data_IF_204674467616
#
_entry.id   IF_204674467616
#
_cell.length_a   1.000
_cell.length_b   1.000
_cell.length_c   1.000
_cell.angle_alpha   90.00
_cell.angle_beta   90.00
_cell.angle_gamma   90.00
#
_symmetry.space_group_name_H-M   'P 1'
#
loop_
_entity.id
_entity.type
_entity.pdbx_description
1 polymer ?
#
# COMPACT_ATOMS: atom_id res chain seq x y z
N UNK A 1 -38.46 -11.53 -9.89
CA UNK A 1 -38.09 -12.34 -10.31
C UNK A 1 -36.95 -13.12 -9.43
N UNK A 2 -37.07 -13.99 -9.72
CA UNK A 2 -36.71 -15.11 -8.87
C UNK A 2 -35.21 -15.29 -8.81
N UNK A 3 -34.47 -14.74 -8.27
CA UNK A 3 -32.91 -14.63 -7.79
C UNK A 3 -32.15 -15.54 -7.20
N UNK A 4 -30.93 -16.30 -7.77
CA UNK A 4 -30.23 -17.65 -7.29
C UNK A 4 -29.02 -16.89 -5.97
N UNK A 5 -29.40 -17.43 -4.57
CA UNK A 5 -29.35 -17.36 -3.74
C UNK A 5 -27.71 -18.06 -3.56
N UNK A 6 -26.67 -16.88 -3.45
CA UNK A 6 -25.42 -17.24 -3.45
C UNK A 6 -24.84 -17.45 -2.26
N UNK A 7 -23.86 -18.26 -1.52
CA UNK A 7 -23.03 -18.16 -0.07
C UNK A 7 -22.07 -18.84 0.18
N UNK A 8 -21.46 -19.26 -1.39
CA UNK A 8 -20.43 -20.09 -1.18
C UNK A 8 -19.96 -19.89 -2.82
N UNK A 9 -18.37 -19.75 -3.14
CA UNK A 9 -17.72 -20.13 -4.20
C UNK A 9 -18.17 -21.27 -5.30
N UNK A 10 -18.69 -22.23 -4.43
CA UNK A 10 -18.66 -23.84 -5.03
C UNK A 10 -20.33 -23.41 -6.03
N UNK A 11 -21.49 -22.56 -4.84
CA UNK A 11 -22.94 -22.46 -6.12
C UNK A 11 -22.51 -21.62 -6.95
N UNK A 12 -21.71 -20.31 -6.53
CA UNK A 12 -21.76 -19.50 -7.46
C UNK A 12 -20.86 -20.29 -8.91
N UNK A 13 -19.82 -20.86 -9.14
CA UNK A 13 -19.68 -21.45 -9.86
C UNK A 13 -20.28 -22.89 -10.84
N UNK A 14 -21.67 -23.47 -10.03
CA UNK A 14 -23.01 -24.03 -10.54
C UNK A 14 -23.71 -23.69 -10.94
N UNK A 15 -23.92 -21.70 -10.54
CA UNK A 15 -24.74 -21.58 -10.98
C UNK A 15 -25.32 -20.91 -12.90
N UNK A 16 -26.29 -20.76 -12.71
CA UNK A 16 -26.55 -20.57 -14.51
C UNK A 16 -26.45 -19.69 -15.07
N UNK A 17 -25.85 -19.59 -15.91
CA UNK A 17 -24.78 -18.40 -16.84
C UNK A 17 -26.11 -17.06 -17.10
N UNK A 18 -26.93 -17.40 -17.19
CA UNK A 18 -28.58 -16.48 -17.39
C UNK A 18 -29.27 -16.14 -16.12
N UNK A 19 -28.95 -16.31 -15.25
CA UNK A 19 -29.39 -16.19 -13.59
C UNK A 19 -28.97 -15.07 -12.95
N UNK A 20 -30.04 -13.75 -12.35
CA UNK A 20 -29.95 -12.93 -11.58
C UNK A 20 -29.35 -13.40 -10.14
N UNK A 21 -28.01 -13.54 -10.48
CA UNK A 21 -27.56 -13.95 -8.50
C UNK A 21 -27.43 -12.89 -7.72
N UNK A 22 -28.12 -13.60 -6.16
CA UNK A 22 -27.64 -12.98 -5.03
C UNK A 22 -26.72 -12.88 -3.96
N UNK A 23 -25.79 -12.20 -4.09
CA UNK A 23 -24.85 -12.89 -2.87
C UNK A 23 -25.16 -12.28 -1.44
N UNK A 24 -25.66 -12.59 -0.15
CA UNK A 24 -26.04 -11.93 0.99
C UNK A 24 -24.59 -12.49 1.85
N UNK A 25 -23.66 -13.42 2.14
CA UNK A 25 -22.53 -13.23 3.28
C UNK A 25 -21.88 -14.57 2.21
N UNK A 26 -20.31 -14.15 2.97
CA UNK A 26 -19.16 -14.79 2.32
C UNK A 26 -18.42 -13.93 1.54
N UNK A 27 -17.38 -14.73 0.34
CA UNK A 27 -16.25 -14.01 -0.33
C UNK A 27 -16.95 -14.93 -1.59
N UNK A 28 -16.81 -13.89 -2.47
CA UNK A 28 -17.19 -14.24 -3.75
C UNK A 28 -16.15 -13.93 -4.94
N UNK A 29 -15.38 -14.64 -5.51
CA UNK A 29 -14.16 -14.21 -7.01
C UNK A 29 -15.25 -14.70 -7.95
N UNK A 30 -15.53 -13.81 -8.79
CA UNK A 30 -16.00 -13.33 -10.05
C UNK A 30 -14.70 -14.02 -11.77
N UNK A 31 -15.13 -14.71 -12.35
CA UNK A 31 -14.21 -14.90 -13.12
C UNK A 31 -14.14 -13.52 -14.58
N UNK A 32 -12.72 -13.19 -14.82
CA UNK A 32 -13.06 -12.05 -15.92
C UNK A 32 -13.98 -12.41 -17.13
N UNK A 33 -14.82 -11.29 -17.52
CA UNK A 33 -15.55 -11.84 -19.03
C UNK A 33 -17.58 -12.30 -18.37
N UNK A 34 -17.39 -12.68 -17.05
CA UNK A 34 -18.44 -13.04 -16.61
C UNK A 34 -19.62 -11.40 -16.51
N UNK A 35 -20.48 -11.67 -17.64
CA UNK A 35 -21.62 -10.67 -17.64
C UNK A 35 -22.79 -10.91 -16.54
N UNK A 36 -22.87 -11.24 -15.56
CA UNK A 36 -23.84 -12.17 -14.89
C UNK A 36 -24.16 -10.54 -14.30
N UNK A 37 -25.83 -10.40 -13.50
CA UNK A 37 -26.30 -9.56 -12.85
C UNK A 37 -26.35 -9.49 -11.79
N UNK A 38 -24.86 -8.90 -10.26
CA UNK A 38 -24.77 -9.64 -9.10
C UNK A 38 -25.84 -8.63 -8.27
N UNK A 39 -26.40 -8.86 -7.32
CA UNK A 39 -27.32 -8.66 -6.21
C UNK A 39 -26.01 -8.49 -5.15
N UNK A 40 -25.88 -7.99 -4.06
CA UNK A 40 -24.94 -8.19 -3.17
C UNK A 40 -25.72 -7.32 -2.06
N UNK A 41 -25.71 -8.02 -0.78
CA UNK A 41 -26.02 -7.11 0.46
C UNK A 41 -25.35 -7.98 1.45
N UNK A 42 -25.79 -7.71 2.60
CA UNK A 42 -25.89 -8.26 4.16
C UNK A 42 -24.02 -7.97 4.30
N UNK A 43 -23.44 -8.60 4.76
CA UNK A 43 -21.60 -8.78 5.01
C UNK A 43 -21.59 -9.37 4.20
N UNK A 44 -21.74 -9.74 2.68
CA UNK A 44 -20.75 -10.10 1.32
C UNK A 44 -19.76 -9.29 1.02
N UNK A 45 -18.49 -10.14 0.73
CA UNK A 45 -17.16 -9.48 0.10
C UNK A 45 -17.58 -10.01 -1.43
N UNK A 46 -17.44 -9.47 -2.68
CA UNK A 46 -16.93 -9.72 -3.70
C UNK A 46 -16.15 -8.93 -4.46
N UNK A 47 -15.16 -9.92 -5.34
CA UNK A 47 -14.37 -9.25 -6.22
C UNK A 47 -14.56 -9.38 -7.46
N UNK A 48 -14.86 -8.60 -8.58
CA UNK A 48 -15.86 -8.12 -9.71
C UNK A 48 -14.85 -7.73 -10.87
N UNK A 49 -14.39 -8.54 -12.06
CA UNK A 49 -14.31 -7.61 -13.10
C UNK A 49 -15.01 -7.12 -13.77
N UNK A 50 -15.26 -7.17 -15.13
CA UNK A 50 -16.35 -6.20 -16.00
C UNK A 50 -17.47 -7.00 -15.98
N UNK A 51 -17.91 -7.14 -14.50
CA UNK A 51 -18.99 -7.62 -14.50
C UNK A 51 -19.78 -6.37 -13.67
N UNK A 52 -21.26 -6.60 -14.01
CA UNK A 52 -21.98 -5.39 -13.34
C UNK A 52 -22.19 -5.80 -11.88
N UNK A 53 -22.07 -5.12 -10.53
CA UNK A 53 -22.13 -5.20 -9.72
C UNK A 53 -23.33 -4.06 -8.88
N UNK A 54 -24.57 -4.84 -8.20
CA UNK A 54 -25.61 -3.60 -7.63
C UNK A 54 -25.51 -4.29 -6.12
N UNK A 55 -24.69 -3.52 -5.09
CA UNK A 55 -24.85 -3.36 -3.66
C UNK A 55 -25.02 -2.52 -3.13
N UNK A 56 -25.96 -3.07 -2.00
CA UNK A 56 -26.37 -2.77 -0.59
C UNK A 56 -26.20 -3.21 1.01
N UNK A 57 -26.60 -2.48 1.88
CA UNK A 57 -26.31 -3.05 2.75
C UNK A 57 -24.96 -2.31 3.02
N UNK A 58 -24.29 -3.96 4.06
CA UNK A 58 -22.49 -3.82 4.98
C UNK A 58 -21.81 -4.39 3.47
N UNK A 59 -22.11 -4.11 2.33
CA UNK A 59 -21.32 -4.92 1.49
C UNK A 59 -19.83 -4.47 1.36
N UNK A 60 -19.13 -5.10 0.86
CA UNK A 60 -17.70 -4.77 -0.17
C UNK A 60 -17.59 -5.51 -1.23
N UNK A 61 -17.31 -4.65 -2.25
CA UNK A 61 -17.02 -4.81 -3.37
C UNK A 61 -15.63 -4.33 -3.82
N UNK A 62 -15.11 -5.25 -4.61
CA UNK A 62 -13.43 -4.77 -5.46
C UNK A 62 -14.21 -5.03 -7.12
N UNK A 63 -13.62 -4.03 -7.16
CA UNK A 63 -14.24 -4.00 -9.31
C UNK A 63 -13.04 -3.35 -9.54
N UNK A 64 -12.71 -3.93 -10.80
CA UNK A 64 -12.05 -4.26 -11.54
C UNK A 64 -12.50 -3.80 -13.08
N UNK A 65 -12.40 -2.54 -13.70
CA UNK A 65 -12.86 -2.10 -14.78
C UNK A 65 -14.22 -2.79 -15.50
N UNK A 66 -14.93 -2.64 -14.24
CA UNK A 66 -16.78 -3.09 -13.79
C UNK A 66 -17.58 -1.92 -14.03
N UNK A 67 -18.41 -2.11 -13.76
CA UNK A 67 -19.88 -1.15 -12.94
C UNK A 67 -20.20 -1.37 -11.43
N UNK A 68 -20.41 -0.43 -10.74
CA UNK A 68 -21.04 -0.41 -9.39
C UNK A 68 -21.77 0.06 -9.31
N UNK A 69 -22.94 -0.04 -8.59
CA UNK A 69 -24.10 0.89 -7.77
C UNK A 69 -24.08 0.65 -6.28
N UNK A 70 -23.96 1.19 -5.92
CA UNK A 70 -23.62 0.98 -4.15
C UNK A 70 -25.04 2.09 -3.65
N UNK A 71 -25.25 1.25 -2.24
CA UNK A 71 -26.41 1.84 -1.58
C UNK A 71 -26.22 1.66 0.12
N UNK A 72 -26.81 2.34 0.96
CA UNK A 72 -26.66 2.11 2.06
C UNK A 72 -25.21 2.13 2.58
N UNK A 73 -24.45 1.14 3.03
CA UNK A 73 -23.15 1.18 4.40
C UNK A 73 -22.06 0.25 3.24
N UNK A 74 -22.21 0.82 1.56
CA UNK A 74 -21.50 0.04 0.90
C UNK A 74 -19.88 0.50 1.40
N UNK A 75 -19.24 -0.51 0.92
CA UNK A 75 -17.39 -0.08 0.64
C UNK A 75 -17.26 -0.85 -0.68
N UNK A 76 -16.60 0.57 -1.80
CA UNK A 76 -16.08 -0.01 -3.00
C UNK A 76 -14.74 0.46 -3.33
N UNK A 77 -14.43 -0.55 -3.54
CA UNK A 77 -12.82 -0.54 -3.81
C UNK A 77 -12.74 -0.72 -5.59
N UNK A 78 -12.07 0.51 -6.09
CA UNK A 78 -13.09 0.81 -8.09
C UNK A 78 -11.61 0.97 -8.38
N UNK A 79 -11.07 -0.03 -9.36
CA UNK A 79 -10.03 0.11 -10.48
C UNK A 79 -10.34 0.10 -11.98
N UNK A 80 -10.14 1.34 -12.68
CA UNK A 80 -10.51 1.70 -13.66
C UNK A 80 -11.88 1.39 -13.86
N UNK A 81 -13.07 1.85 -13.48
CA UNK A 81 -14.12 1.19 -12.66
C UNK A 81 -15.19 2.58 -12.60
N UNK A 82 -16.37 2.37 -12.95
CA UNK A 82 -17.33 3.36 -12.78
C UNK A 82 -18.00 2.69 -11.64
N UNK A 83 -18.10 4.15 -10.55
CA UNK A 83 -18.98 3.54 -9.24
C UNK A 83 -19.84 5.41 -9.61
N UNK A 84 -21.46 4.25 -9.31
CA UNK A 84 -22.72 4.75 -8.29
C UNK A 84 -23.01 4.89 -7.38
N UNK A 85 -22.85 5.82 -6.14
CA UNK A 85 -22.75 5.73 -5.18
C UNK A 85 -23.72 6.48 -4.61
N UNK A 86 -24.33 5.82 -3.44
CA UNK A 86 -25.72 6.10 -2.49
C UNK A 86 -25.78 6.03 -1.12
N UNK A 87 -25.85 6.83 -0.40
CA UNK A 87 -25.89 6.48 1.30
C UNK A 87 -24.71 6.87 1.74
N UNK A 88 -24.69 5.81 3.03
CA UNK A 88 -23.31 6.01 4.09
C UNK A 88 -22.08 5.51 3.25
N UNK A 89 -22.27 5.17 1.98
CA UNK A 89 -21.04 4.37 1.07
C UNK A 89 -19.73 5.28 1.17
N UNK A 90 -18.86 4.38 1.36
CA UNK A 90 -17.36 4.85 1.37
C UNK A 90 -16.55 4.08 -0.40
N UNK A 91 -16.26 5.13 -0.78
CA UNK A 91 -15.63 4.49 -2.40
C UNK A 91 -14.49 4.70 -1.87
N UNK A 92 -13.45 4.07 -2.28
CA UNK A 92 -11.77 3.82 -2.75
C UNK A 92 -11.56 4.19 -4.30
N UNK A 93 -11.40 4.96 -5.07
CA UNK A 93 -11.00 5.55 -6.79
C UNK A 93 -9.58 5.01 -7.58
N UNK A 94 -9.33 4.27 -7.81
CA UNK A 94 -7.99 4.10 -8.60
C UNK A 94 -7.78 4.18 -9.93
N UNK A 95 -6.73 4.73 -10.19
CA UNK A 95 -6.99 4.66 -12.08
C UNK A 95 -7.57 5.14 -12.61
N UNK A 96 -8.21 5.16 -13.63
CA UNK A 96 -9.08 6.17 -14.57
C UNK A 96 -10.40 5.59 -14.12
N UNK A 97 -10.72 5.69 -12.42
CA UNK A 97 -12.36 5.18 -12.02
C UNK A 97 -12.90 6.63 -12.17
N UNK A 98 -14.55 6.31 -12.65
CA UNK A 98 -15.22 8.01 -12.72
C UNK A 98 -16.18 7.12 -11.66
N UNK A 99 -16.41 8.07 -10.75
CA UNK A 99 -17.40 8.00 -9.29
C UNK A 99 -18.01 8.87 -9.60
N UNK A 100 -19.92 8.53 -9.58
CA UNK A 100 -20.78 9.40 -9.51
C UNK A 100 -20.90 9.16 -8.00
N UNK A 101 -21.21 10.19 -6.92
CA UNK A 101 -21.62 9.98 -5.39
C UNK A 101 -22.57 10.82 -4.59
N UNK A 102 -23.47 10.04 -4.42
CA UNK A 102 -24.55 11.18 -3.09
C UNK A 102 -24.05 12.04 -1.89
N UNK A 103 -24.81 12.41 -1.89
CA UNK A 103 -24.59 13.29 -0.30
C UNK A 103 -23.82 13.04 0.77
N UNK A 104 -24.15 11.79 1.03
CA UNK A 104 -23.26 11.28 2.60
C UNK A 104 -22.25 10.23 2.01
N UNK A 105 -21.66 10.18 0.86
CA UNK A 105 -20.87 9.26 -0.24
C UNK A 105 -19.47 9.86 0.34
N UNK A 106 -18.72 8.77 1.14
CA UNK A 106 -17.43 9.71 1.02
C UNK A 106 -16.46 8.93 0.27
N UNK A 107 -15.48 9.46 -0.66
CA UNK A 107 -14.84 9.06 -1.66
C UNK A 107 -13.11 9.73 -1.72
N UNK A 108 -12.90 8.63 -1.86
CA UNK A 108 -11.22 8.43 -1.68
C UNK A 108 -10.82 8.88 -3.58
N UNK A 109 -9.76 9.66 -3.88
CA UNK A 109 -9.37 9.72 -4.87
C UNK A 109 -8.10 9.71 -5.02
N UNK A 110 -7.91 8.16 -5.09
CA UNK A 110 -6.50 7.57 -5.19
C UNK A 110 -5.49 7.67 -6.20
N UNK A 111 -6.31 8.15 -7.15
CA UNK A 111 -5.04 8.45 -8.62
C UNK A 111 -5.55 9.57 -8.65
N UNK A 112 -4.52 10.76 -9.71
CA UNK A 112 -4.85 11.30 -10.65
C UNK A 112 -5.73 11.67 -11.71
N UNK A 113 -6.05 10.25 -12.25
CA UNK A 113 -6.73 10.23 -13.37
C UNK A 113 -8.09 9.54 -13.09
N UNK A 114 -8.41 9.89 -11.47
CA UNK A 114 -9.79 9.14 -11.23
C UNK A 114 -10.28 10.10 -11.35
N UNK A 115 -11.64 10.60 -11.50
CA UNK A 115 -12.38 11.62 -11.79
C UNK A 115 -14.05 11.44 -10.48
N UNK A 116 -13.87 12.53 -9.32
CA UNK A 116 -15.49 11.76 -8.61
C UNK A 116 -16.17 13.28 -8.64
N UNK A 117 -17.52 13.11 -8.82
CA UNK A 117 -18.69 14.08 -8.55
C UNK A 117 -19.35 13.90 -7.70
N UNK A 118 -19.67 15.22 -7.02
CA UNK A 118 -20.71 14.90 -5.96
C UNK A 118 -20.08 14.11 -4.58
N UNK A 119 -20.78 13.60 -3.21
CA UNK A 119 -20.28 13.29 -1.77
C UNK A 119 -19.31 14.45 -1.35
N UNK A 120 -18.14 13.43 -0.40
CA UNK A 120 -17.31 14.04 0.39
C UNK A 120 -15.79 13.43 -0.57
N UNK A 121 -14.72 14.43 -1.31
CA UNK A 121 -13.69 14.42 -1.60
C UNK A 121 -12.81 14.22 -1.23
N UNK A 122 -12.06 13.10 -0.91
CA UNK A 122 -10.75 13.06 0.25
C UNK A 122 -10.03 12.35 -1.26
N UNK A 123 -9.03 13.78 -1.03
CA UNK A 123 -8.00 13.67 -2.35
C UNK A 123 -6.81 12.99 -1.22
N UNK A 124 -6.23 11.88 -1.96
CA UNK A 124 -5.20 10.87 -1.52
C UNK A 124 -3.71 11.30 -2.35
N UNK A 125 -2.99 11.88 -1.67
CA UNK A 125 -1.83 12.31 -2.49
C UNK A 125 -1.47 11.09 -2.59
N UNK A 126 -1.07 11.21 -4.05
CA UNK A 126 -0.33 10.17 -4.51
C UNK A 126 1.20 10.25 -4.00
N UNK A 127 1.71 9.55 -3.67
CA UNK A 127 3.25 9.99 -2.71
C UNK A 127 4.56 9.57 -3.94
N UNK A 128 4.55 10.25 -5.10
CA UNK A 128 5.03 10.21 -6.04
C UNK A 128 6.85 9.69 -4.76
N UNK A 129 7.02 8.46 -5.88
CA UNK A 129 8.28 7.82 -5.31
C UNK A 129 9.68 7.97 -6.08
N UNK A 130 9.40 8.87 -6.60
CA UNK A 130 10.39 9.97 -7.35
C UNK A 130 10.78 11.27 -6.86
N UNK A 131 10.01 11.52 -5.10
CA UNK A 131 10.63 12.78 -4.66
C UNK A 131 10.49 12.54 -3.07
N UNK A 132 11.93 12.30 -3.03
CA UNK A 132 12.57 11.57 -1.73
C UNK A 132 11.89 12.61 -0.39
N UNK A 133 11.66 13.83 -0.20
CA UNK A 133 11.24 14.81 0.41
C UNK A 133 9.66 14.28 0.55
N UNK A 134 8.56 13.49 -0.04
CA UNK A 134 7.37 13.04 -0.56
C UNK A 134 7.51 12.00 0.53
N UNK A 135 8.22 11.31 0.29
CA UNK A 135 8.96 9.51 0.78
C UNK A 135 8.95 9.91 2.30
N UNK A 136 10.43 10.75 2.72
CA UNK A 136 10.05 11.18 3.91
C UNK A 136 8.94 11.49 4.92
N UNK A 137 8.20 12.13 4.04
CA UNK A 137 6.78 12.93 4.83
C UNK A 137 5.77 11.73 5.13
N UNK A 138 5.96 10.73 3.90
CA UNK A 138 5.10 9.69 4.34
C UNK A 138 5.71 8.13 5.01
N UNK A 139 6.58 8.06 5.44
CA UNK A 139 7.27 7.17 6.34
C UNK A 139 7.30 8.36 7.51
N UNK A 140 7.32 9.87 7.64
CA UNK A 140 7.59 10.36 9.37
C UNK A 140 9.07 10.12 9.27
N UNK A 141 10.02 10.56 8.40
CA UNK A 141 11.43 10.61 8.60
C UNK A 141 11.35 12.34 7.94
N UNK A 142 11.87 12.45 8.99
CA UNK A 142 12.32 14.20 9.55
C UNK A 142 13.57 14.46 8.68
N UNK A 143 13.36 15.34 7.29
CA UNK A 143 14.71 15.77 6.96
C UNK A 143 15.17 17.27 7.83
N UNK A 144 16.17 17.28 8.24
CA UNK A 144 16.80 18.34 8.77
C UNK A 144 16.92 19.67 7.88
N UNK A 145 17.25 21.04 8.73
CA UNK A 145 17.58 21.73 8.05
C UNK A 145 19.22 22.08 7.06
N UNK A 146 20.28 21.24 7.59
CA UNK A 146 20.76 20.98 6.51
C UNK A 146 20.77 19.77 5.37
N UNK A 147 19.44 19.22 4.99
CA UNK A 147 19.16 18.67 4.18
C UNK A 147 19.79 17.04 3.97
N UNK A 148 19.71 16.48 5.20
CA UNK A 148 20.07 15.50 5.89
C UNK A 148 18.91 14.77 6.25
N UNK A 149 19.02 13.30 6.11
CA UNK A 149 17.76 12.17 7.16
C UNK A 149 18.59 11.40 7.95
N UNK A 150 18.27 10.62 8.82
CA UNK A 150 18.24 9.81 9.55
C UNK A 150 17.35 8.57 8.79
N UNK A 151 18.26 7.10 8.99
CA UNK A 151 17.57 6.37 8.17
C UNK A 151 18.73 5.23 8.90
N UNK A 152 17.66 3.32 8.70
CA UNK A 152 18.37 3.05 9.61
C UNK A 152 18.47 1.26 9.11
N UNK A 153 19.92 0.43 9.40
CA UNK A 153 20.63 -0.44 9.40
C UNK A 153 20.39 -1.67 10.21
N UNK A 154 20.16 -2.59 10.21
CA UNK A 154 20.29 -4.04 10.62
C UNK A 154 21.60 -4.29 10.13
N UNK A 155 22.33 -4.67 11.08
CA UNK A 155 23.45 -5.68 11.00
C UNK A 155 23.94 -6.77 11.93
N UNK A 156 24.84 -7.47 11.95
CA UNK A 156 25.00 -8.45 12.70
C UNK A 156 26.10 -8.17 14.13
N UNK A 157 26.19 -8.35 15.03
CA UNK A 157 26.87 -7.99 16.43
C UNK A 157 28.07 -7.53 16.13
N UNK A 158 28.56 -8.22 14.76
CA UNK A 158 30.28 -7.35 14.33
C UNK A 158 30.17 -6.03 13.41
N UNK A 159 28.75 -5.36 13.26
CA UNK A 159 28.89 -4.68 12.84
C UNK A 159 28.62 -4.96 10.82
N UNK A 160 28.62 -5.48 10.63
CA UNK A 160 28.59 -6.36 9.20
C UNK A 160 27.20 -6.75 8.86
N UNK A 161 26.38 -5.80 7.69
CA UNK A 161 25.09 -6.39 6.94
C UNK A 161 24.99 -7.75 6.75
N UNK A 162 24.10 -7.97 6.67
CA UNK A 162 23.83 -9.78 6.10
C UNK A 162 24.44 -10.12 4.95
N UNK A 163 25.25 -8.97 3.57
CA UNK A 163 25.43 -9.21 2.35
C UNK A 163 27.24 -8.65 2.61
N UNK A 164 27.50 -8.63 3.71
CA UNK A 164 28.82 -8.83 4.25
C UNK A 164 29.95 -6.87 4.12
N UNK A 165 28.52 -5.99 4.30
CA UNK A 165 29.36 -4.83 4.34
C UNK A 165 29.50 -4.22 5.51
N UNK A 166 30.72 -3.85 6.07
CA UNK A 166 30.61 -3.45 7.22
C UNK A 166 30.46 -1.69 7.55
N UNK A 167 29.97 -1.71 8.48
CA UNK A 167 29.47 -0.39 9.22
C UNK A 167 29.96 0.26 10.46
N UNK A 168 30.84 0.90 10.63
CA UNK A 168 31.61 1.26 11.79
C UNK A 168 31.05 2.29 12.35
N UNK A 169 30.60 1.90 13.54
CA UNK A 169 30.45 3.49 14.24
C UNK A 169 31.54 4.65 14.32
N UNK A 170 30.73 6.23 13.80
CA UNK A 170 31.85 7.09 14.06
C UNK A 170 31.76 7.32 12.27
N UNK A 171 31.59 6.29 11.40
CA UNK A 171 32.15 6.04 10.06
C UNK A 171 31.37 6.03 8.72
N UNK A 172 32.34 6.99 7.70
CA UNK A 172 31.51 6.89 6.35
C UNK A 172 31.43 5.21 5.43
N UNK A 173 30.30 5.54 5.79
CA UNK A 173 29.73 3.77 4.56
C UNK A 173 30.07 4.74 2.91
N UNK A 174 30.18 4.04 2.03
CA UNK A 174 30.40 4.16 0.63
C UNK A 174 29.99 2.46 -0.33
N UNK A 175 28.86 2.48 -0.99
CA UNK A 175 28.45 1.62 -1.61
C UNK A 175 29.52 1.62 -2.97
N UNK A 176 30.25 0.21 -3.15
CA UNK A 176 31.44 0.61 -4.09
C UNK A 176 30.45 0.36 -5.35
N UNK A 177 29.31 -0.02 -5.63
CA UNK A 177 28.41 -0.43 -6.64
C UNK A 177 27.23 0.54 -7.37
N UNK A 178 27.30 1.40 -6.42
CA UNK A 178 26.47 2.51 -6.53
C UNK A 178 26.06 2.32 -8.18
N UNK A 179 24.06 2.16 -8.20
CA UNK A 179 23.56 1.95 -9.32
C UNK A 179 22.25 2.99 -9.06
N UNK A 180 21.97 3.92 -9.71
CA UNK A 180 20.86 4.69 -9.76
C UNK A 180 18.82 3.69 -10.40
N UNK A 181 19.87 2.29 -10.97
CA UNK A 181 18.58 1.73 -11.23
C UNK A 181 17.58 1.34 -10.35
N UNK A 182 16.51 1.31 -10.36
CA UNK A 182 15.43 1.00 -8.66
C UNK A 182 15.43 -0.90 -8.53
N UNK A 183 16.50 -1.16 -8.41
CA UNK A 183 16.22 -2.81 -8.33
C UNK A 183 17.25 -3.04 -6.68
N UNK A 184 17.05 -4.16 -6.26
CA UNK A 184 17.76 -4.71 -5.11
C UNK A 184 19.37 -5.01 -5.33
N UNK A 185 20.24 -4.38 -4.86
CA UNK A 185 21.59 -4.11 -5.23
C UNK A 185 22.10 -2.77 -5.66
N UNK A 186 23.43 -2.69 -6.13
CA UNK A 186 23.98 -1.46 -6.35
C UNK A 186 23.82 -0.15 -5.39
N UNK A 187 24.12 -0.15 -4.09
CA UNK A 187 23.66 0.51 -2.92
C UNK A 187 23.79 0.51 -1.64
N UNK A 188 23.66 1.36 -0.53
CA UNK A 188 23.34 0.64 0.82
C UNK A 188 22.03 0.89 1.61
N UNK A 189 21.47 -0.10 1.07
CA UNK A 189 19.38 -0.35 1.89
C UNK A 189 19.37 -0.33 3.31
N UNK A 190 18.66 1.01 3.49
CA UNK A 190 18.63 1.64 4.56
C UNK A 190 17.14 1.83 4.95
N UNK A 191 16.53 1.84 6.04
CA UNK A 191 14.79 2.00 6.73
C UNK A 191 14.33 2.83 6.93
N UNK A 192 13.33 3.42 6.61
CA UNK A 192 13.13 4.69 7.27
C UNK A 192 12.76 4.53 8.94
N UNK A 193 12.43 3.61 9.68
CA UNK A 193 12.29 3.23 10.65
C UNK A 193 12.95 2.26 11.25
N UNK A 194 13.36 2.18 12.60
CA UNK A 194 13.99 1.04 13.43
C UNK A 194 12.88 0.00 13.26
N UNK A 195 11.30 0.39 13.13
CA UNK A 195 10.54 -1.01 12.89
C UNK A 195 10.55 -1.85 11.88
N UNK A 196 10.75 -0.73 10.78
CA UNK A 196 10.98 -1.44 9.26
C UNK A 196 12.34 -2.60 9.04
N UNK A 197 13.33 -2.28 10.00
CA UNK A 197 14.58 -3.18 9.67
C UNK A 197 13.94 -4.38 10.00
N UNK A 198 12.82 -5.07 10.89
CA UNK A 198 12.47 -5.97 11.62
C UNK A 198 11.80 -6.67 10.87
N UNK A 199 11.14 -5.81 9.81
CA UNK A 199 9.73 -6.78 8.24
C UNK A 199 10.73 -7.58 7.23
N UNK A 200 12.01 -7.19 6.84
CA UNK A 200 13.11 -7.87 6.46
C UNK A 200 13.41 -8.85 7.31
N UNK A 201 12.63 -9.84 7.67
CA UNK A 201 12.60 -10.77 8.75
C UNK A 201 13.57 -12.31 8.47
N UNK A 202 13.53 -12.48 7.04
CA UNK A 202 14.72 -13.67 6.91
C UNK A 202 16.14 -13.25 7.17
N UNK A 203 16.65 -12.10 7.77
CA UNK A 203 17.87 -12.02 8.41
C UNK A 203 17.71 -11.74 9.86
N UNK A 204 17.00 -11.58 10.49
CA UNK A 204 16.95 -11.13 12.00
C UNK A 204 17.74 -12.48 12.30
N UNK A 205 18.41 -12.19 13.05
CA UNK A 205 19.21 -13.05 14.05
C UNK A 205 19.29 -12.58 15.46
N UNK A 206 19.31 -13.32 16.50
CA UNK A 206 19.69 -13.14 18.11
C UNK A 206 21.18 -12.84 18.10
N UNK A 207 20.81 -11.34 18.83
CA UNK A 207 22.21 -10.58 18.61
C UNK A 207 22.52 -9.11 17.36
N UNK A 208 21.50 -9.10 16.82
CA UNK A 208 21.51 -8.02 15.61
C UNK A 208 21.40 -6.40 16.24
N UNK A 209 21.99 -5.68 15.86
CA UNK A 209 22.28 -4.32 16.30
C UNK A 209 21.58 -3.62 14.69
N UNK A 210 20.81 -2.28 15.25
CA UNK A 210 20.41 -1.41 14.25
C UNK A 210 20.82 -0.03 14.71
N UNK A 211 21.45 0.19 13.47
CA UNK A 211 22.26 1.63 13.08
C UNK A 211 21.74 2.81 12.94
N UNK A 212 21.43 3.74 13.27
CA UNK A 212 20.99 4.95 12.97
C UNK A 212 22.13 5.92 11.72
N UNK A 213 21.97 5.70 10.46
CA UNK A 213 22.20 6.34 9.88
C UNK A 213 22.14 7.56 8.85
N UNK A 214 23.06 8.86 8.84
CA UNK A 214 23.01 10.11 8.36
C UNK A 214 23.16 10.02 6.86
N UNK A 215 22.28 10.74 6.22
CA UNK A 215 22.17 10.50 4.33
C UNK A 215 21.72 11.87 4.37
N UNK A 216 22.90 12.23 2.99
CA UNK A 216 22.18 13.73 2.74
C UNK A 216 21.76 13.63 1.57
N UNK A 217 20.49 14.53 0.84
CA UNK A 217 19.74 14.26 0.08
C UNK A 217 20.20 14.14 -1.20
N UNK A 218 21.18 15.24 -0.79
CA UNK A 218 22.14 15.35 -2.47
C UNK A 218 23.07 14.02 -2.54
N UNK A 219 23.60 13.42 -1.95
CA UNK A 219 24.34 12.46 -2.61
C UNK A 219 23.57 11.29 -3.30
N UNK A 220 22.41 10.93 -3.80
CA UNK A 220 21.40 10.27 -4.54
C UNK A 220 20.78 9.26 -3.62
N UNK A 221 19.46 9.31 -3.35
CA UNK A 221 18.83 7.94 -3.24
C UNK A 221 17.59 7.33 -3.95
N UNK A 222 17.50 6.31 -3.71
CA UNK A 222 16.98 5.41 -5.28
C UNK A 222 15.60 5.02 -4.18
N UNK A 223 14.23 4.89 -4.11
CA UNK A 223 13.22 4.39 -3.59
C UNK A 223 12.95 2.49 -4.09
N UNK A 224 12.99 2.20 -3.35
CA UNK A 224 12.77 0.86 -3.39
C UNK A 224 11.47 -0.17 -2.24
N UNK A 225 10.38 1.13 -2.63
CA UNK A 225 9.24 0.87 -1.87
C UNK A 225 9.46 1.54 -0.46
N UNK A 226 9.07 1.03 0.77
CA UNK A 226 9.26 1.03 1.95
C UNK A 226 10.63 1.50 2.09
N UNK A 227 11.78 1.41 2.31
CA UNK A 227 13.22 1.31 1.87
C UNK A 227 13.75 2.29 0.85
N UNK A 228 15.05 2.61 0.88
CA UNK A 228 15.60 3.47 -0.17
C UNK A 228 17.11 2.62 0.04
N UNK A 229 17.59 2.57 -1.47
CA UNK A 229 19.33 2.42 -1.35
C UNK A 229 19.92 4.16 -1.31
N UNK A 230 20.84 3.99 -0.90
CA UNK A 230 21.43 5.39 -0.48
C UNK A 230 23.22 4.97 -1.18
N UNK A 231 24.18 5.93 -1.82
CA UNK A 231 25.86 5.68 -2.12
C UNK A 231 26.43 5.81 -0.86
N UNK A 232 26.13 6.40 -0.07
CA UNK A 232 27.00 7.04 0.94
C UNK A 232 26.15 7.45 2.59
N UNK A 233 26.32 6.99 3.39
CA UNK A 233 25.98 7.54 4.60
C UNK A 233 27.10 7.40 5.98
N UNK A 234 26.49 8.41 7.05
CA UNK A 234 27.45 8.15 8.27
C UNK A 234 26.82 7.65 9.22
N UNK A 235 27.34 6.57 9.92
CA UNK A 235 27.39 5.64 10.81
C UNK A 235 26.87 6.83 12.39
N UNK A 236 25.85 7.13 12.58
CA UNK A 236 25.94 7.86 13.97
C UNK A 236 26.06 6.70 14.99
N UNK A 237 25.34 6.00 15.58
CA UNK A 237 25.01 5.12 16.63
C UNK A 237 24.29 4.08 16.52
N UNK A 238 23.87 3.65 17.94
CA UNK A 238 23.32 2.04 17.84
C UNK A 238 22.15 2.77 18.47
N UNK A 239 21.08 2.22 17.89
CA UNK A 239 19.32 2.38 18.51
C UNK A 239 18.81 1.18 18.94
N UNK A 240 18.06 1.05 19.72
CA UNK A 240 16.76 0.06 20.38
C UNK A 240 15.93 0.12 18.92
N UNK A 241 15.08 -1.04 19.25
CA UNK A 241 14.02 -1.06 18.55
C UNK A 241 12.38 0.00 18.20
N UNK A 242 12.48 0.89 19.18
CA UNK A 242 12.06 2.33 19.50
C UNK A 242 12.44 3.24 19.02
N UNK A 243 14.27 3.23 18.48
CA UNK A 243 14.82 3.94 17.76
C UNK A 243 15.68 5.20 18.81
N UNK A 244 15.38 4.48 20.35
CA UNK A 244 16.23 5.11 21.10
C UNK A 244 17.61 5.09 21.38
N UNK A 245 18.40 6.18 21.68
CA UNK A 245 19.67 5.82 21.68
C UNK A 245 20.39 4.72 22.42
N UNK A 246 21.01 4.02 22.34
CA UNK A 246 21.96 2.66 23.52
C UNK A 246 23.02 3.67 23.75
N UNK A 247 22.77 3.43 24.68
CA UNK A 247 24.60 3.73 25.50
C UNK A 247 25.13 2.12 25.31
N UNK A 248 25.98 1.96 25.06
CA UNK A 248 26.76 0.67 24.51
C UNK A 248 27.55 0.79 26.58
N UNK A 249 27.12 0.22 27.46
CA UNK A 249 27.84 -0.09 28.72
C UNK A 249 28.73 -1.16 28.18
#
# INVERSE_FOLDING_TARGET
MQYVEIVSQAEYSVAPEDADLHVFEGYIKIAPGDRRLLTVSGSAHVAAGNTPVIACGHATVEARRGQVTAYDQVTVIAYNSRVTAYGDTVVRAYGSSEVTAGTNVTAYRCDREATVRGGKVIEIPLVRHDDIRQWCEHYGVKVADDDTIVLYKGVRASFYSGWGMHYPLGGIVTAPDWSTYPDCGGGLHLSPSPAHVREYVELWQPGMRILACRVELADGIVHLGDKVKVRRCMVLHEVDTLGRFRVVA
#
